data_IF_842629375287
#
_entry.id   IF_842629375287
#
_cell.length_a   1.000
_cell.length_b   1.000
_cell.length_c   1.000
_cell.angle_alpha   90.00
_cell.angle_beta   90.00
_cell.angle_gamma   90.00
#
_symmetry.space_group_name_H-M   'P 1'
#
loop_
_entity.id
_entity.type
_entity.pdbx_description
1 polymer ?
#
# COMPACT_ATOMS: atom_id res chain seq x y z
N UNK A 1 -9.27 2.43 11.36
CA UNK A 1 -8.85 2.91 10.07
C UNK A 1 -10.18 3.63 9.57
N UNK A 2 -9.94 4.01 8.38
CA UNK A 2 -10.43 4.90 7.56
C UNK A 2 -9.89 5.00 6.16
N UNK A 3 -11.07 4.77 5.02
CA UNK A 3 -10.49 4.86 3.73
C UNK A 3 -11.74 6.17 3.04
N UNK A 4 -10.92 6.78 2.25
CA UNK A 4 -11.54 7.98 1.35
C UNK A 4 -11.20 7.38 -0.22
N UNK A 5 -12.54 7.83 -0.58
CA UNK A 5 -12.54 7.45 -2.37
C UNK A 5 -12.45 8.74 -2.56
N UNK A 6 -11.93 9.54 -3.24
CA UNK A 6 -11.81 10.80 -3.72
C UNK A 6 -11.76 10.48 -5.32
N UNK A 7 -13.25 11.24 -5.40
CA UNK A 7 -14.19 11.01 -7.17
C UNK A 7 -13.86 12.96 -7.10
N UNK A 8 -14.30 12.93 -8.82
CA UNK A 8 -14.27 14.16 -9.30
C UNK A 8 -15.20 14.94 -8.21
N UNK A 9 -16.25 14.41 -8.20
CA UNK A 9 -17.27 15.53 -7.16
C UNK A 9 -16.99 15.78 -5.59
N UNK A 10 -16.11 15.24 -5.42
CA UNK A 10 -15.69 15.49 -4.06
C UNK A 10 -15.32 13.72 -3.17
N UNK A 11 -15.35 13.65 -2.15
CA UNK A 11 -14.79 12.52 -1.48
C UNK A 11 -15.75 11.83 -0.72
N UNK A 12 -15.81 10.38 -0.38
CA UNK A 12 -16.56 9.90 0.09
C UNK A 12 -15.40 8.53 1.33
N UNK A 13 -15.73 8.97 2.73
CA UNK A 13 -15.25 9.02 3.82
C UNK A 13 -15.70 7.72 4.90
N UNK A 14 -15.18 6.82 4.64
CA UNK A 14 -15.75 5.40 5.65
C UNK A 14 -14.77 4.64 6.23
N UNK A 15 -15.19 5.31 7.80
CA UNK A 15 -14.09 4.78 9.39
C UNK A 15 -14.58 3.30 9.12
N UNK A 16 -13.69 2.14 9.61
CA UNK A 16 -14.15 1.08 9.49
C UNK A 16 -13.01 0.65 10.26
N UNK A 17 -13.41 -0.57 11.22
CA UNK A 17 -12.50 -1.22 12.18
C UNK A 17 -11.94 -2.67 11.57
N UNK A 18 -13.08 -3.43 10.80
CA UNK A 18 -12.82 -4.59 9.73
C UNK A 18 -13.23 -4.61 8.59
N UNK A 19 -12.48 -5.22 7.69
CA UNK A 19 -13.15 -4.80 6.15
C UNK A 19 -14.23 -5.25 6.02
N UNK A 20 -14.72 -6.73 6.36
CA UNK A 20 -16.42 -6.45 6.71
C UNK A 20 -17.62 -5.89 6.83
N UNK A 21 -17.20 -4.94 7.51
CA UNK A 21 -17.97 -3.20 7.99
C UNK A 21 -17.79 -2.87 6.52
N UNK A 22 -16.51 -2.17 6.50
CA UNK A 22 -16.07 -1.36 4.93
C UNK A 22 -16.80 -2.09 3.83
N UNK A 23 -17.03 -3.37 3.57
CA UNK A 23 -17.88 -4.02 2.53
C UNK A 23 -19.16 -3.93 2.80
N UNK A 24 -20.27 -4.14 3.05
CA UNK A 24 -21.42 -3.78 4.19
C UNK A 24 -21.69 -2.25 3.44
N UNK A 25 -20.57 -0.87 3.88
CA UNK A 25 -20.93 0.36 3.38
C UNK A 25 -20.42 0.51 1.77
N UNK A 26 -19.40 0.05 1.12
CA UNK A 26 -19.75 -0.38 -0.41
C UNK A 26 -20.43 -0.57 -1.01
N UNK A 27 -20.92 -1.71 -0.54
CA UNK A 27 -22.31 -2.27 -1.40
C UNK A 27 -23.47 -0.92 -1.02
N UNK A 28 -23.87 -0.46 -0.46
CA UNK A 28 -24.66 0.41 -0.22
C UNK A 28 -24.41 1.81 -1.23
N UNK A 29 -23.07 2.14 -1.38
CA UNK A 29 -23.02 3.24 -2.82
C UNK A 29 -22.70 2.98 -3.53
N UNK A 30 -24.35 3.06 -4.49
CA UNK A 30 -24.45 3.16 -6.02
C UNK A 30 -23.84 3.66 -7.12
N UNK A 31 -22.83 5.09 -6.78
CA UNK A 31 -22.30 6.19 -7.71
C UNK A 31 -21.77 5.96 -8.83
N UNK A 32 -21.60 6.11 -10.13
CA UNK A 32 -20.89 5.52 -10.85
C UNK A 32 -20.09 7.12 -10.99
N UNK A 33 -19.65 7.14 -10.47
CA UNK A 33 -18.57 8.25 -10.56
C UNK A 33 -17.40 7.96 -10.74
N UNK A 34 -15.90 8.62 -11.30
CA UNK A 34 -15.04 8.91 -11.50
C UNK A 34 -14.23 8.92 -10.09
N UNK A 35 -13.99 7.82 -10.32
CA UNK A 35 -12.62 7.83 -9.13
C UNK A 35 -10.76 7.96 -9.56
N UNK A 36 -10.68 9.25 -8.52
CA UNK A 36 -9.72 9.80 -9.32
C UNK A 36 -8.19 9.19 -7.89
N UNK A 37 -8.22 8.72 -6.76
CA UNK A 37 -7.68 8.19 -5.90
C UNK A 37 -8.23 7.25 -5.37
N UNK A 38 -7.59 6.12 -4.42
CA UNK A 38 -8.08 5.83 -3.42
C UNK A 38 -7.00 6.35 -1.83
N UNK A 39 -7.69 6.53 -0.45
CA UNK A 39 -6.61 6.85 0.73
C UNK A 39 -6.80 6.56 1.58
N UNK A 40 -5.78 5.49 2.25
CA UNK A 40 -6.10 4.99 3.66
C UNK A 40 -5.36 5.90 4.67
N UNK A 41 -6.63 6.00 5.73
CA UNK A 41 -5.64 6.86 7.34
C UNK A 41 -5.45 5.35 8.24
N UNK A 42 -4.47 5.37 8.46
CA UNK A 42 -4.28 4.63 9.73
C UNK A 42 -3.46 5.12 10.79
N UNK A 43 -4.12 5.28 11.87
CA UNK A 43 -2.90 5.63 13.26
C UNK A 43 -2.03 4.82 13.40
N UNK A 44 -0.81 5.88 13.82
CA UNK A 44 0.41 5.30 13.88
C UNK A 44 0.82 5.06 15.43
N UNK A 45 1.28 3.94 15.32
CA UNK A 45 1.84 3.87 17.32
C UNK A 45 2.76 4.57 17.53
N UNK A 46 3.17 4.75 18.91
CA UNK A 46 4.42 5.42 19.65
C UNK A 46 5.42 5.18 19.23
N UNK A 47 6.19 3.43 18.72
CA UNK A 47 7.31 3.22 18.12
C UNK A 47 7.29 3.10 16.14
N UNK A 48 6.63 3.70 16.38
CA UNK A 48 6.19 4.29 14.34
C UNK A 48 6.74 2.64 13.58
N UNK A 49 5.85 1.74 14.26
CA UNK A 49 6.36 0.01 13.33
C UNK A 49 5.57 0.33 12.64
N UNK A 50 4.16 0.51 12.56
CA UNK A 50 2.99 0.82 11.29
C UNK A 50 3.67 1.43 10.34
N UNK A 51 4.35 2.54 10.58
CA UNK A 51 4.42 3.54 9.15
C UNK A 51 5.89 2.87 9.05
N UNK A 52 6.79 2.01 9.68
CA UNK A 52 7.99 1.44 8.60
C UNK A 52 7.62 0.18 8.23
N UNK A 53 6.45 -0.46 8.33
CA UNK A 53 5.90 -1.77 7.77
C UNK A 53 5.57 -1.09 6.29
N UNK A 54 4.54 0.31 6.71
CA UNK A 54 4.16 0.60 5.25
C UNK A 54 5.17 0.65 4.20
N UNK A 55 5.83 1.38 4.95
CA UNK A 55 7.18 1.74 3.94
C UNK A 55 8.03 0.46 3.68
N UNK A 56 8.45 -0.12 4.28
CA UNK A 56 9.26 -1.73 3.69
C UNK A 56 8.11 -2.60 2.74
N UNK A 57 6.84 -2.65 2.86
CA UNK A 57 5.96 -3.04 1.65
C UNK A 57 5.49 -2.55 0.03
N UNK A 58 5.71 -1.10 1.16
CA UNK A 58 5.08 -0.17 -0.07
C UNK A 58 5.45 -0.23 -1.90
N UNK A 59 6.88 -1.17 -1.96
CA UNK A 59 7.05 -1.62 -3.63
C UNK A 59 6.36 -2.56 -3.78
N UNK A 60 5.77 -3.29 -3.13
CA UNK A 60 4.86 -4.65 -2.73
C UNK A 60 3.47 -4.05 -3.16
N UNK A 61 2.84 -3.44 -2.57
CA UNK A 61 1.66 -2.29 -2.74
C UNK A 61 1.61 -2.12 -4.32
N UNK A 62 2.65 -1.43 -5.00
CA UNK A 62 2.36 -0.69 -5.67
C UNK A 62 2.61 -1.50 -6.51
N UNK A 63 3.52 -2.36 -6.49
CA UNK A 63 3.56 -3.63 -8.13
C UNK A 63 1.65 -4.44 -8.14
N UNK A 64 1.26 -4.26 -6.98
CA UNK A 64 0.44 -5.80 -6.86
C UNK A 64 -1.02 -5.16 -6.76
N UNK A 65 -1.21 -3.92 -6.81
CA UNK A 65 -2.22 -2.71 -6.90
C UNK A 65 -2.84 -1.88 -8.03
N UNK A 66 -1.44 -1.67 -9.09
CA UNK A 66 -1.63 -0.72 -9.91
C UNK A 66 -2.20 -1.56 -11.38
N UNK A 67 -3.40 -0.23 -10.96
CA UNK A 67 -4.42 -0.60 -12.08
C UNK A 67 -4.77 0.29 -13.39
N UNK A 68 -3.41 1.28 -13.67
CA UNK A 68 -3.17 2.62 -14.57
C UNK A 68 -3.71 1.74 -15.72
N UNK A 69 -4.07 2.65 -16.46
CA UNK A 69 -3.89 2.25 -17.85
C UNK A 69 -2.90 1.43 -18.95
N UNK A 70 -1.98 2.50 -18.65
CA UNK A 70 -0.24 2.54 -18.77
C UNK A 70 0.21 1.98 -17.35
N UNK A 71 1.00 0.90 -17.50
CA UNK A 71 1.68 0.51 -16.37
C UNK A 71 2.62 1.76 -15.18
N UNK A 72 2.20 2.21 -13.84
CA UNK A 72 2.37 2.46 -13.14
C UNK A 72 2.46 4.24 -13.49
N UNK A 73 1.30 4.56 -14.26
CA UNK A 73 1.41 5.87 -14.94
C UNK A 73 0.97 6.65 -13.97
N UNK A 74 -0.32 6.38 -12.80
CA UNK A 74 -0.36 6.81 -11.65
C UNK A 74 0.84 7.41 -10.48
N UNK A 75 1.71 6.20 -10.16
CA UNK A 75 2.81 6.25 -9.48
C UNK A 75 3.87 7.46 -9.72
N UNK A 76 4.45 7.27 -11.54
CA UNK A 76 5.29 7.96 -11.88
C UNK A 76 4.37 9.47 -11.82
N UNK A 77 3.40 9.44 -11.83
CA UNK A 77 2.53 11.04 -11.80
C UNK A 77 3.06 11.57 -9.92
N UNK A 78 2.38 10.70 -9.27
CA UNK A 78 2.78 10.68 -7.90
C UNK A 78 4.34 11.19 -7.73
N UNK A 79 5.24 10.42 -8.39
CA UNK A 79 6.66 10.79 -7.84
C UNK A 79 6.71 12.14 -8.67
N UNK A 80 6.27 12.35 -9.59
CA UNK A 80 7.17 13.52 -10.72
C UNK A 80 6.53 14.97 -9.83
N UNK A 81 5.60 14.65 -8.88
CA UNK A 81 5.31 16.04 -7.65
C UNK A 81 6.12 15.72 -6.35
N UNK A 82 6.29 14.20 -5.90
CA UNK A 82 6.81 14.30 -4.73
C UNK A 82 8.25 15.01 -4.74
N UNK A 83 8.47 15.51 -3.49
CA UNK A 83 9.68 16.06 -2.47
C UNK A 83 11.14 15.01 -2.67
N UNK A 84 10.81 13.84 -3.50
CA UNK A 84 11.93 12.51 -3.26
C UNK A 84 11.60 11.94 -4.72
N UNK A 85 12.98 11.83 -5.46
CA UNK A 85 13.20 10.66 -7.04
C UNK A 85 12.41 9.70 -6.54
N UNK A 86 12.29 8.99 -6.01
CA UNK A 86 10.93 7.67 -5.75
C UNK A 86 9.78 7.84 -5.04
N UNK A 87 9.15 8.77 -5.11
CA UNK A 87 8.06 9.45 -4.02
C UNK A 87 7.81 8.75 -2.74
N UNK A 88 9.01 9.17 -1.58
CA UNK A 88 9.05 8.42 -0.44
C UNK A 88 10.51 9.20 0.25
N UNK A 89 9.82 9.78 1.81
CA UNK A 89 11.39 10.04 1.98
C UNK A 89 12.00 8.78 2.69
N UNK A 90 13.91 9.44 2.57
CA UNK A 90 14.74 8.35 2.03
C UNK A 90 15.41 7.81 3.35
N UNK A 91 15.09 8.59 5.04
CA UNK A 91 15.81 8.25 5.81
C UNK A 91 14.74 7.56 7.60
N UNK A 92 13.83 6.21 6.62
CA UNK A 92 13.13 5.41 7.45
C UNK A 92 13.68 5.03 8.89
N UNK A 93 15.07 4.02 8.03
CA UNK A 93 15.80 3.56 9.05
C UNK A 93 17.44 3.51 9.93
N UNK A 94 17.24 3.92 10.38
CA UNK A 94 15.98 4.39 11.97
C UNK A 94 15.46 5.57 11.18
N UNK A 95 14.02 5.80 12.37
CA UNK A 95 13.56 7.07 11.83
C UNK A 95 13.63 7.58 12.96
N UNK A 96 13.80 9.01 12.44
CA UNK A 96 13.77 10.17 13.40
C UNK A 96 12.41 10.79 12.96
N UNK A 97 11.61 10.82 13.78
CA UNK A 97 10.59 12.36 14.20
C UNK A 97 11.02 13.69 13.87
N UNK A 98 12.00 14.26 14.27
CA UNK A 98 12.09 15.44 14.31
C UNK A 98 13.00 15.95 13.04
N UNK A 99 13.95 14.85 12.28
CA UNK A 99 14.29 15.08 11.21
C UNK A 99 13.39 15.24 10.44
N UNK A 100 12.44 13.97 10.16
CA UNK A 100 11.55 14.16 9.42
C UNK A 100 10.36 15.31 9.29
N UNK A 101 9.34 16.22 10.43
CA UNK A 101 8.64 16.74 10.95
C UNK A 101 9.44 18.09 10.39
N UNK A 102 10.94 18.59 10.48
CA UNK A 102 11.98 19.72 10.29
C UNK A 102 11.62 19.63 8.68
N UNK A 103 11.92 18.79 7.94
CA UNK A 103 11.95 18.44 6.42
C UNK A 103 10.12 18.95 5.54
N UNK A 104 9.31 18.51 6.86
CA UNK A 104 7.61 18.80 6.14
C UNK A 104 7.53 19.98 6.94
N UNK A 105 8.19 20.79 7.35
CA UNK A 105 7.43 21.71 8.22
C UNK A 105 6.75 23.34 7.31
N UNK A 106 7.76 22.78 6.18
CA UNK A 106 7.20 23.84 5.13
C UNK A 106 7.29 23.28 3.26
N UNK A 107 6.50 22.38 3.25
CA UNK A 107 6.54 21.37 2.19
C UNK A 107 5.13 20.64 2.05
N UNK A 108 4.14 21.10 0.92
CA UNK A 108 3.42 19.50 1.08
C UNK A 108 3.46 18.66 0.71
N UNK A 109 2.79 17.89 1.33
CA UNK A 109 2.83 16.34 1.27
C UNK A 109 2.41 16.18 -0.42
N UNK A 110 3.64 15.36 -1.48
CA UNK A 110 2.73 14.67 -2.03
C UNK A 110 3.84 12.94 -2.31
N UNK A 111 4.11 12.80 -1.50
CA UNK A 111 4.64 11.03 -1.46
C UNK A 111 3.31 10.40 -1.29
N UNK A 112 3.59 9.05 -1.44
CA UNK A 112 2.33 8.04 -1.73
C UNK A 112 1.97 7.24 0.14
N UNK A 113 3.26 7.77 1.07
CA UNK A 113 3.42 7.46 2.21
C UNK A 113 3.37 8.51 3.23
N UNK A 114 2.48 9.29 3.96
CA UNK A 114 3.29 9.77 4.80
C UNK A 114 2.51 9.96 6.26
N UNK A 115 3.58 10.47 7.20
CA UNK A 115 2.79 10.56 8.28
C UNK A 115 2.88 12.16 8.97
N UNK A 116 1.05 12.24 9.23
CA UNK A 116 0.87 13.74 9.49
C UNK A 116 0.78 14.26 10.77
N UNK A 117 1.05 15.74 10.61
CA UNK A 117 1.05 16.17 11.96
C UNK A 117 -0.22 15.73 13.41
N UNK A 118 -1.14 15.00 13.25
CA UNK A 118 -2.05 14.49 14.20
C UNK A 118 -1.84 12.75 14.20
N UNK A 119 -0.58 12.44 13.76
CA UNK A 119 0.03 10.64 13.82
C UNK A 119 -0.80 10.01 13.19
N UNK A 120 -1.38 10.93 12.04
CA UNK A 120 -2.00 9.45 10.66
C UNK A 120 -1.27 9.22 9.83
N UNK A 121 -0.79 7.60 9.35
CA UNK A 121 -0.45 7.34 7.96
C UNK A 121 -1.61 7.95 6.90
N UNK A 122 -0.99 8.60 5.82
CA UNK A 122 -1.82 8.98 4.75
C UNK A 122 -1.25 7.88 3.61
N UNK A 123 -1.80 6.55 3.36
CA UNK A 123 -1.27 5.69 2.23
C UNK A 123 -2.23 5.74 1.40
N UNK A 124 -2.23 6.53 -0.21
CA UNK A 124 -2.53 6.73 -1.56
C UNK A 124 -2.08 5.34 -2.20
N UNK A 125 -2.87 5.28 -3.22
CA UNK A 125 -2.64 4.44 -4.42
C UNK A 125 -3.68 5.02 -5.33
N UNK A 126 -3.95 4.54 -6.78
CA UNK A 126 -4.36 4.44 -7.46
C UNK A 126 -6.09 4.05 -8.00
N UNK A 127 -6.39 4.86 -8.42
CA UNK A 127 -8.16 4.26 -8.54
C UNK A 127 -8.52 2.68 -9.02
N UNK A 128 -8.62 1.54 -7.82
CA UNK A 128 -8.97 0.40 -7.74
C UNK A 128 -10.14 -0.02 -7.86
N UNK A 129 -10.71 -0.70 -8.45
CA UNK A 129 -12.23 -1.06 -8.39
C UNK A 129 -12.30 -1.54 -6.99
N UNK A 130 -13.60 -2.07 -6.27
CA UNK A 130 -13.98 -1.95 -4.86
C UNK A 130 -13.29 -3.10 -4.48
N UNK A 131 -13.28 -4.79 -5.54
CA UNK A 131 -13.04 -5.42 -4.85
C UNK A 131 -11.60 -5.52 -4.27
N UNK A 132 -10.90 -4.94 -4.73
CA UNK A 132 -9.20 -4.66 -4.47
C UNK A 132 -9.18 -3.62 -3.69
N UNK A 133 -9.98 -3.01 -3.41
CA UNK A 133 -10.02 -1.75 -2.18
C UNK A 133 -10.30 -2.69 -1.07
N UNK A 134 -11.11 -3.80 -1.18
CA UNK A 134 -11.41 -4.29 0.27
C UNK A 134 -10.42 -5.20 0.41
N UNK A 135 -9.57 -5.80 -0.67
CA UNK A 135 -8.81 -7.26 -0.30
C UNK A 135 -7.21 -5.83 0.13
N UNK A 136 -6.83 -4.60 0.05
CA UNK A 136 -6.28 -3.86 0.21
C UNK A 136 -6.12 -3.51 2.08
N UNK A 137 -7.82 -3.81 2.04
CA UNK A 137 -8.35 -2.67 3.65
C UNK A 137 -7.71 -4.30 4.17
N UNK A 138 -8.17 -4.99 3.75
CA UNK A 138 -7.74 -6.82 4.86
C UNK A 138 -6.78 -7.05 4.46
N UNK A 139 -5.48 -7.06 4.03
CA UNK A 139 -4.06 -6.61 4.11
C UNK A 139 -3.66 -6.01 5.03
N UNK A 140 -4.37 -5.00 5.01
CA UNK A 140 -4.01 -3.88 6.00
C UNK A 140 -4.11 -4.26 7.40
N UNK A 141 -5.16 -4.46 7.50
CA UNK A 141 -5.97 -4.92 9.53
C UNK A 141 -5.16 -6.27 9.50
N UNK A 142 -4.68 -7.30 8.47
CA UNK A 142 -3.88 -8.73 9.05
C UNK A 142 -2.64 -8.32 9.31
N UNK A 143 -2.09 -7.09 8.45
CA UNK A 143 -0.27 -6.57 8.66
C UNK A 143 0.18 -6.08 9.32
N UNK A 144 -0.41 -5.03 9.07
CA UNK A 144 -0.63 -3.35 9.91
C UNK A 144 -1.07 -3.71 11.24
N UNK A 145 -2.39 -3.76 11.40
CA UNK A 145 -3.51 -3.62 12.70
C UNK A 145 -3.28 -4.56 13.61
N UNK A 146 -3.19 -6.02 12.83
CA UNK A 146 -2.82 -6.78 14.23
C UNK A 146 -1.60 -7.04 14.72
N UNK A 147 -0.96 -6.79 16.00
CA UNK A 147 0.02 -6.69 16.54
C UNK A 147 0.82 -7.66 16.60
N UNK A 148 -0.09 -9.22 16.84
CA UNK A 148 1.09 -10.44 16.86
C UNK A 148 1.60 -10.59 15.43
N UNK A 149 1.06 -9.94 14.36
CA UNK A 149 1.62 -10.13 13.29
C UNK A 149 2.75 -9.27 12.32
N UNK A 150 2.26 -7.84 13.31
CA UNK A 150 2.75 -6.71 13.16
C UNK A 150 4.56 -7.06 13.50
N UNK A 151 4.83 -7.77 14.34
CA UNK A 151 6.07 -7.80 15.31
C UNK A 151 6.76 -9.02 14.59
N UNK A 152 5.91 -10.00 14.30
CA UNK A 152 6.43 -11.20 13.49
C UNK A 152 6.92 -10.72 12.23
N UNK A 153 6.49 -9.51 11.21
CA UNK A 153 7.39 -9.00 10.26
C UNK A 153 8.47 -7.85 10.35
N UNK A 154 7.95 -7.05 11.81
CA UNK A 154 9.05 -6.40 11.71
C UNK A 154 10.70 -7.25 12.14
N UNK A 155 10.22 -8.31 13.00
CA UNK A 155 11.14 -9.35 13.58
C UNK A 155 11.80 -9.83 11.76
N UNK A 156 11.51 -10.36 11.22
CA UNK A 156 11.65 -10.81 9.77
C UNK A 156 12.49 -9.84 8.83
N UNK A 157 11.98 -8.81 9.17
CA UNK A 157 12.88 -7.23 8.27
C UNK A 157 13.72 -6.90 9.26
N UNK A 158 14.26 -7.26 10.37
CA UNK A 158 14.89 -6.69 11.15
C UNK A 158 16.10 -5.82 10.51
N UNK A 159 16.93 -6.49 9.56
CA UNK A 159 17.81 -5.80 8.88
C UNK A 159 17.43 -5.35 7.86
N UNK A 160 16.58 -4.94 7.53
CA UNK A 160 15.73 -3.68 6.81
C UNK A 160 16.50 -2.56 6.18
N UNK A 161 17.52 -2.05 5.51
CA UNK A 161 17.85 -0.49 5.41
C UNK A 161 16.84 0.38 4.09
N UNK A 162 17.27 1.45 4.10
CA UNK A 162 16.29 2.59 3.60
C UNK A 162 17.17 2.36 1.93
N UNK A 163 17.98 1.86 1.87
CA UNK A 163 18.68 2.13 0.18
C UNK A 163 18.11 1.15 -0.32
N UNK A 164 17.95 -0.59 0.03
CA UNK A 164 16.47 -1.70 -0.08
C UNK A 164 15.82 -1.50 -0.66
N UNK A 165 15.00 -0.58 0.28
CA UNK A 165 13.45 -0.49 0.14
C UNK A 165 13.25 0.92 -1.08
N UNK A 166 14.54 2.17 -0.93
CA UNK A 166 14.67 2.84 -2.52
C UNK A 166 15.03 1.99 -3.39
N UNK A 167 15.40 1.44 -3.87
CA UNK A 167 16.12 0.25 -4.87
C UNK A 167 15.20 -0.73 -5.18
N UNK A 168 14.01 -1.08 -4.06
CA UNK A 168 13.14 -1.74 -5.19
C UNK A 168 12.02 -0.82 -5.76
N UNK A 169 11.67 0.14 -5.16
CA UNK A 169 10.81 1.36 -5.73
C UNK A 169 11.77 2.06 -6.98
N UNK A 170 12.90 2.13 -6.86
CA UNK A 170 13.83 2.70 -8.33
C UNK A 170 13.68 1.61 -9.26
N UNK A 171 13.80 -0.02 -8.92
CA UNK A 171 13.84 -0.79 -10.08
C UNK A 171 12.43 -1.23 -10.43
N UNK A 172 11.30 -1.27 -9.48
CA UNK A 172 9.89 -1.08 -10.43
C UNK A 172 9.79 -0.16 -11.09
N UNK A 173 10.30 1.23 -10.94
CA UNK A 173 10.00 2.52 -12.08
C UNK A 173 10.76 2.41 -13.23
N UNK A 174 11.98 1.55 -13.40
CA UNK A 174 12.99 1.62 -14.40
C UNK A 174 12.67 0.26 -15.18
N UNK A 175 12.44 -0.44 -14.85
CA UNK A 175 11.89 -2.09 -15.65
C UNK A 175 10.65 -2.59 -15.51
N UNK A 176 9.54 -1.94 -15.06
CA UNK A 176 8.23 -2.19 -15.23
C UNK A 176 8.22 -3.30 -14.45
N UNK A 177 6.71 -3.19 -13.67
CA UNK A 177 6.15 -4.04 -12.76
C UNK A 177 6.94 -5.97 -13.22
N UNK A 178 6.35 -5.76 -14.30
CA UNK A 178 7.46 -7.12 -15.28
C UNK A 178 8.18 -7.39 -15.08
N UNK A 179 9.16 -6.45 -16.03
CA UNK A 179 10.70 -7.10 -15.52
C UNK A 179 11.22 -6.69 -14.10
N UNK A 180 10.76 -6.10 -13.47
CA UNK A 180 11.35 -5.77 -11.58
C UNK A 180 11.22 -7.35 -11.53
N UNK A 181 10.17 -8.07 -11.65
CA UNK A 181 9.34 -9.34 -11.22
C UNK A 181 8.91 -11.00 -12.46
N UNK A 182 8.99 -10.76 -13.77
CA UNK A 182 9.20 -11.43 -14.33
C UNK A 182 10.43 -12.93 -14.56
N UNK A 183 11.52 -12.38 -13.75
CA UNK A 183 12.78 -13.09 -13.34
C UNK A 183 12.63 -14.12 -12.10
N UNK A 184 11.39 -13.83 -11.77
CA UNK A 184 11.19 -14.13 -9.95
C UNK A 184 9.33 -13.88 -9.47
N UNK A 185 8.50 -14.21 -10.47
CA UNK A 185 6.98 -14.15 -10.27
C UNK A 185 6.38 -13.69 -9.46
N UNK A 186 5.83 -12.28 -9.15
CA UNK A 186 5.48 -11.04 -8.35
C UNK A 186 5.53 -11.39 -7.03
N UNK A 187 6.14 -10.92 -6.61
CA UNK A 187 7.48 -11.46 -5.84
C UNK A 187 6.68 -12.28 -4.48
N UNK A 188 7.27 -13.90 -4.86
CA UNK A 188 7.10 -14.69 -5.68
C UNK A 188 6.25 -14.95 -4.39
N UNK A 189 4.65 -14.72 -5.53
CA UNK A 189 3.22 -15.11 -4.73
C UNK A 189 2.85 -13.96 -3.70
N UNK A 190 3.19 -12.69 -3.58
CA UNK A 190 3.03 -11.74 -2.45
C UNK A 190 3.78 -11.97 -1.06
N UNK A 191 4.54 -12.34 -0.93
CA UNK A 191 5.56 -13.88 -0.44
C UNK A 191 4.74 -14.82 0.19
N UNK A 192 4.02 -15.54 -0.68
CA UNK A 192 2.56 -16.41 -0.66
C UNK A 192 1.78 -16.22 0.33
N UNK A 193 1.25 -14.92 -0.15
CA UNK A 193 0.29 -14.34 0.84
C UNK A 193 0.89 -13.98 2.06
N UNK A 194 1.90 -13.03 2.54
CA UNK A 194 2.81 -13.42 3.66
C UNK A 194 2.64 -14.15 4.66
N UNK A 195 3.09 -15.34 4.16
CA UNK A 195 3.18 -17.10 4.19
C UNK A 195 1.38 -17.36 5.05
N UNK A 196 0.61 -17.04 4.22
CA UNK A 196 -0.73 -17.53 5.07
C UNK A 196 -1.17 -16.51 5.99
N UNK A 197 -0.54 -15.32 6.26
CA UNK A 197 -0.32 -14.63 7.67
C UNK A 197 -1.58 -15.10 8.58
N UNK A 198 -0.75 -15.61 9.35
CA UNK A 198 0.39 -16.80 9.36
C UNK A 198 0.67 -17.17 10.62
N UNK A 199 -0.24 -18.67 10.92
CA UNK A 199 -1.28 -19.24 10.36
C UNK A 199 -2.04 -20.22 10.91
N UNK A 200 -3.08 -19.40 10.74
CA UNK A 200 -4.82 -19.82 11.60
C UNK A 200 -5.39 -20.76 10.74
N UNK A 201 -5.81 -22.02 11.05
CA UNK A 201 -6.56 -23.06 10.43
C UNK A 201 -8.27 -22.47 10.36
N UNK A 202 -8.39 -21.77 9.48
CA UNK A 202 -9.60 -21.64 9.00
C UNK A 202 -9.75 -20.67 7.73
N UNK A 203 -10.38 -20.92 6.63
CA UNK A 203 -10.87 -21.20 5.03
C UNK A 203 -10.28 -19.78 4.42
N UNK A 204 -9.91 -19.72 3.30
CA UNK A 204 -11.09 -19.66 1.74
C UNK A 204 -11.26 -17.74 1.91
N UNK A 205 -10.81 -16.95 2.49
CA UNK A 205 -11.24 -15.69 2.40
C UNK A 205 -11.50 -14.90 1.02
N UNK A 206 -12.13 -15.15 1.06
CA UNK A 206 -12.79 -14.50 -0.41
C UNK A 206 -12.57 -12.81 -0.91
N UNK A 207 -11.77 -12.23 0.29
CA UNK A 207 -11.08 -10.98 -0.82
C UNK A 207 -9.92 -11.37 -1.41
N UNK A 208 -8.99 -12.38 -0.73
CA UNK A 208 -7.77 -12.71 -1.34
C UNK A 208 -7.82 -12.87 -2.37
N UNK A 209 -9.02 -13.57 -3.30
CA UNK A 209 -9.54 -14.45 -4.51
C UNK A 209 -9.12 -13.35 -5.74
N UNK A 210 -9.60 -11.96 -4.99
CA UNK A 210 -9.37 -10.98 -6.36
C UNK A 210 -7.92 -10.46 -6.43
N UNK A 211 -7.18 -10.70 -5.43
CA UNK A 211 -5.28 -10.60 -5.76
C UNK A 211 -5.04 -11.58 -6.36
N UNK A 212 -5.64 -12.96 -5.80
CA UNK A 212 -5.10 -14.10 -6.34
C UNK A 212 -5.43 -14.50 -8.03
N UNK A 213 -6.25 -13.84 -8.63
CA UNK A 213 -6.81 -13.71 -10.58
C UNK A 213 -5.79 -13.14 -10.41
N UNK A 214 -5.33 -11.79 -9.99
CA UNK A 214 -5.09 -10.78 -10.55
C UNK A 214 -3.90 -11.07 -11.16
N UNK A 215 -2.87 -11.88 -10.25
CA UNK A 215 -1.64 -12.15 -10.25
C UNK A 215 -1.60 -13.14 -11.19
N UNK A 216 -2.17 -13.89 -11.45
CA UNK A 216 -2.16 -15.39 -12.49
C UNK A 216 -2.42 -14.78 -13.50
N UNK A 217 -3.55 -13.57 -13.72
CA UNK A 217 -3.48 -13.30 -15.45
C UNK A 217 -2.28 -12.21 -16.13
N UNK A 218 -1.59 -11.68 -14.72
CA UNK A 218 0.06 -11.11 -14.98
C UNK A 218 0.96 -12.37 -15.61
N UNK A 219 0.72 -13.42 -15.49
CA UNK A 219 1.51 -14.83 -16.00
C UNK A 219 1.05 -15.19 -17.63
N UNK A 220 0.02 -14.39 -18.09
CA UNK A 220 -0.36 -14.81 -19.31
C UNK A 220 -0.33 -13.82 -20.20
N UNK A 221 0.29 -12.88 -20.02
CA UNK A 221 0.91 -11.78 -20.72
C UNK A 221 2.13 -12.48 -21.57
N UNK A 222 1.78 -13.52 -22.72
CA UNK A 222 2.75 -14.09 -23.31
C UNK A 222 2.76 -13.09 -24.24
N UNK A 223 4.67 -12.88 -24.55
CA UNK A 223 4.94 -11.94 -25.74
C UNK A 223 4.92 -12.97 -26.70
#
# INVERSE_FOLDING_TARGET
MKMIKVLTSGNLSYAYNKSSDLKKKLEKDRKEEHLNEVKFLVANDRDYEKLMLFVILSPIFIACFDSSSQELDFFRRRISNSNFPYGLYPEFFPFEEEKYRNFYMNKENKEDIFLNEEGLIEFTINPIGDKYILALAYLLEKLIEDDKNRKKLLTYFAEIRNDIVINGRRSILANGIQAFYLSKYVVVRMIEIIDKLMAEEKNDNIYLKAIYDRLENLKRCDF
#
